data_IF_959937126503
#
_entry.id   IF_959937126503
#
_cell.length_a   1.000
_cell.length_b   1.000
_cell.length_c   1.000
_cell.angle_alpha   90.00
_cell.angle_beta   90.00
_cell.angle_gamma   90.00
#
_symmetry.space_group_name_H-M   'P 1'
#
loop_
_entity.id
_entity.type
_entity.pdbx_description
1 polymer ?
#
# COMPACT_ATOMS: atom_id res chain seq x y z
N UNK A 1 -17.67 19.92 11.60
CA UNK A 1 -17.11 21.54 11.08
C UNK A 1 -15.42 20.96 11.37
N UNK A 2 -14.93 21.10 10.45
CA UNK A 2 -13.80 20.69 10.27
C UNK A 2 -12.84 21.85 10.89
N UNK A 3 -11.57 21.57 12.13
CA UNK A 3 -10.53 23.28 12.38
C UNK A 3 -9.73 22.96 10.95
N UNK A 4 -9.39 24.47 11.05
CA UNK A 4 -8.33 25.10 9.91
C UNK A 4 -7.21 24.47 10.47
N UNK A 5 -6.54 23.83 11.54
CA UNK A 5 -5.43 24.33 11.76
C UNK A 5 -4.88 22.34 11.51
N UNK A 6 -3.28 22.89 10.93
CA UNK A 6 -3.12 21.64 10.07
C UNK A 6 -1.61 21.65 11.14
N UNK A 7 -1.46 20.16 11.24
CA UNK A 7 -0.15 19.81 12.00
C UNK A 7 0.57 19.16 11.16
N UNK A 8 1.93 19.10 11.34
CA UNK A 8 3.08 18.57 10.46
C UNK A 8 3.18 16.66 11.74
N UNK A 9 3.03 15.86 11.30
CA UNK A 9 3.29 14.85 12.42
C UNK A 9 4.56 13.98 11.94
N UNK A 10 5.31 14.21 11.09
CA UNK A 10 6.67 13.32 10.79
C UNK A 10 7.30 14.71 9.21
N UNK A 11 8.29 14.81 9.27
CA UNK A 11 8.96 15.68 8.37
C UNK A 11 10.63 14.71 7.71
N UNK A 12 10.89 14.24 9.31
CA UNK A 12 12.07 13.99 9.34
C UNK A 12 12.36 12.38 10.30
N UNK A 13 13.18 11.95 9.51
CA UNK A 13 13.57 10.73 10.24
C UNK A 13 15.04 10.71 10.41
N UNK A 14 15.76 10.19 12.12
CA UNK A 14 16.91 10.95 12.42
C UNK A 14 17.80 12.52 11.52
N UNK A 15 17.01 13.13 11.54
CA UNK A 15 17.59 14.56 11.27
C UNK A 15 17.24 14.78 9.65
N UNK A 16 17.14 13.73 9.14
CA UNK A 16 17.20 13.78 7.26
C UNK A 16 15.63 13.32 6.85
N UNK A 17 15.19 14.46 6.16
CA UNK A 17 14.36 14.36 5.09
C UNK A 17 13.39 13.25 5.12
N UNK A 18 12.34 12.88 5.09
CA UNK A 18 11.34 11.88 3.76
C UNK A 18 11.81 11.71 2.36
N UNK A 19 12.26 10.74 1.86
CA UNK A 19 11.87 10.58 0.26
C UNK A 19 10.68 11.74 -0.75
N UNK A 20 9.74 10.38 -0.58
CA UNK A 20 8.36 10.81 -1.33
C UNK A 20 7.72 10.27 -0.41
N UNK A 21 6.86 10.53 0.12
CA UNK A 21 5.79 9.88 0.94
C UNK A 21 4.43 9.33 0.11
N UNK A 22 4.28 7.91 0.03
CA UNK A 22 3.31 7.80 -1.20
C UNK A 22 2.15 7.51 -0.42
N UNK A 23 1.67 6.23 0.46
CA UNK A 23 0.48 5.36 1.04
C UNK A 23 0.84 5.47 2.49
N UNK A 24 -0.74 5.45 2.58
CA UNK A 24 -0.94 4.94 4.53
C UNK A 24 -1.84 4.52 5.26
N UNK A 25 -1.33 3.89 6.14
CA UNK A 25 -2.56 3.00 6.41
C UNK A 25 -2.67 3.07 8.42
N UNK A 26 -3.81 2.85 8.85
CA UNK A 26 -4.32 3.26 10.69
C UNK A 26 -4.42 2.46 11.13
N UNK A 27 -3.89 1.93 12.07
CA UNK A 27 -3.99 0.80 13.23
C UNK A 27 -5.33 0.97 14.01
N UNK A 28 -5.75 -0.01 14.69
CA UNK A 28 -7.30 0.67 15.89
C UNK A 28 -6.38 1.61 16.95
N UNK A 29 -5.04 1.82 17.14
CA UNK A 29 -4.45 2.38 18.35
C UNK A 29 -3.86 4.02 17.91
N UNK A 30 -4.34 3.90 16.34
CA UNK A 30 -4.16 5.23 15.57
C UNK A 30 -2.77 5.67 15.11
N UNK A 31 -2.10 4.30 15.25
CA UNK A 31 -0.65 4.42 14.80
C UNK A 31 -0.51 4.44 12.99
N UNK A 32 -0.09 5.23 12.21
CA UNK A 32 -0.16 5.66 11.21
C UNK A 32 1.36 4.98 10.89
N UNK A 33 1.01 3.68 9.72
CA UNK A 33 2.18 3.35 8.85
C UNK A 33 2.25 3.97 7.44
N UNK A 34 3.45 4.42 7.01
CA UNK A 34 3.11 5.13 5.52
C UNK A 34 4.70 4.53 4.96
N UNK A 35 4.66 4.70 4.16
CA UNK A 35 5.77 4.37 2.67
C UNK A 35 5.83 5.45 2.26
N UNK A 36 7.23 5.32 1.94
CA UNK A 36 8.96 6.83 1.70
C UNK A 36 9.53 6.49 0.33
N UNK A 37 8.79 6.03 -0.83
CA UNK A 37 9.32 5.32 -2.01
C UNK A 37 10.11 7.16 -2.33
N UNK A 38 10.55 7.19 -3.87
CA UNK A 38 11.26 7.74 -4.71
C UNK A 38 10.68 7.24 -5.89
N UNK A 39 9.93 8.00 -7.11
CA UNK A 39 9.74 8.05 -8.14
C UNK A 39 10.52 9.40 -9.16
N UNK A 40 11.37 10.11 -8.89
CA UNK A 40 12.08 11.04 -9.02
C UNK A 40 12.77 10.57 -10.12
N UNK A 41 13.20 11.99 -10.31
CA UNK A 41 15.02 11.92 -11.84
C UNK A 41 15.81 11.94 -10.63
N UNK A 42 15.94 13.21 -10.09
CA UNK A 42 16.91 13.38 -9.17
C UNK A 42 17.41 12.88 -7.24
N UNK A 43 17.58 11.22 -7.91
CA UNK A 43 17.63 10.60 -6.64
C UNK A 43 19.22 10.70 -5.67
N UNK A 44 19.87 11.42 -6.70
CA UNK A 44 21.47 12.27 -5.47
C UNK A 44 20.93 13.49 -4.78
N UNK A 45 19.90 13.65 -4.46
CA UNK A 45 18.92 14.60 -3.58
C UNK A 45 18.49 14.04 -2.38
N UNK A 46 18.69 12.81 -2.71
CA UNK A 46 18.05 12.08 -1.52
C UNK A 46 18.65 12.10 -0.10
N UNK A 47 18.49 12.13 0.99
CA UNK A 47 18.77 12.37 2.54
C UNK A 47 18.82 10.84 3.05
N UNK A 48 17.69 10.57 2.58
CA UNK A 48 17.81 8.72 3.44
C UNK A 48 18.54 7.93 2.60
N UNK A 49 19.11 6.93 3.07
CA UNK A 49 19.99 5.73 2.13
C UNK A 49 18.93 4.50 1.92
N UNK A 50 17.34 4.87 2.12
CA UNK A 50 16.90 3.55 1.55
C UNK A 50 15.35 4.17 1.41
N UNK A 51 14.59 3.56 0.58
CA UNK A 51 13.00 3.92 0.47
C UNK A 51 12.61 3.10 1.16
N UNK A 52 11.92 3.18 2.35
CA UNK A 52 11.44 2.47 3.18
C UNK A 52 9.80 2.82 4.28
N UNK A 53 9.34 1.78 4.76
CA UNK A 53 8.37 1.84 5.67
C UNK A 53 8.53 2.57 6.87
N UNK A 54 7.83 3.28 7.69
CA UNK A 54 7.71 3.92 8.57
C UNK A 54 6.40 3.86 9.53
N UNK A 55 6.42 3.70 10.69
CA UNK A 55 5.42 4.26 11.60
C UNK A 55 5.87 4.99 12.64
N UNK A 56 4.70 5.81 13.11
CA UNK A 56 4.66 7.02 14.08
C UNK A 56 3.22 6.95 14.32
N UNK A 57 2.73 7.10 15.78
CA UNK A 57 1.92 7.92 16.48
C UNK A 57 1.29 8.97 16.20
N UNK A 58 -0.05 8.86 16.71
CA UNK A 58 -0.59 10.56 15.81
C UNK A 58 -0.21 11.32 16.64
N UNK A 59 0.38 11.69 17.32
CA UNK A 59 1.10 13.11 18.12
C UNK A 59 2.65 13.40 17.98
N UNK A 60 2.88 12.52 16.82
CA UNK A 60 4.03 12.61 15.97
C UNK A 60 5.08 11.85 17.42
N UNK A 61 4.93 11.15 17.92
CA UNK A 61 6.13 10.22 18.71
C UNK A 61 6.00 9.08 18.34
N UNK A 62 7.09 8.38 18.86
CA UNK A 62 7.63 6.75 18.60
C UNK A 62 7.46 6.68 16.86
N UNK A 63 8.44 7.83 16.30
CA UNK A 63 8.35 7.44 14.77
C UNK A 63 9.46 6.58 14.42
N UNK A 64 9.54 5.46 14.22
CA UNK A 64 10.21 4.35 14.08
C UNK A 64 10.28 3.85 12.18
N UNK A 65 11.35 3.32 11.62
CA UNK A 65 11.23 2.20 10.29
C UNK A 65 11.35 1.03 10.60
N UNK A 66 10.18 0.69 10.37
CA UNK A 66 9.58 -0.80 10.52
C UNK A 66 10.27 -1.78 9.63
N UNK A 67 10.60 -1.25 7.93
CA UNK A 67 11.18 -1.90 6.78
C UNK A 67 12.22 -1.18 6.25
N UNK A 68 13.53 -1.24 5.99
CA UNK A 68 14.37 -1.04 5.54
C UNK A 68 15.02 -2.07 4.13
N UNK A 69 16.52 -1.69 4.26
CA UNK A 69 17.10 -1.75 3.20
C UNK A 69 17.05 -3.31 3.04
N UNK A 70 17.15 -4.48 2.62
CA UNK A 70 17.32 -5.40 1.98
C UNK A 70 15.87 -6.62 2.97
N UNK A 71 15.12 -6.05 3.31
CA UNK A 71 13.44 -6.13 3.16
C UNK A 71 12.30 -5.67 2.54
N UNK A 72 12.68 -4.40 2.22
CA UNK A 72 12.45 -3.37 0.86
C UNK A 72 12.66 -3.01 -0.19
N UNK A 73 12.28 -2.63 -0.89
CA UNK A 73 13.24 -1.92 -2.36
C UNK A 73 12.61 -0.58 -2.57
N UNK A 74 11.20 -0.34 -3.23
CA UNK A 74 10.10 0.30 -3.43
C UNK A 74 9.18 0.51 -3.02
N UNK A 75 8.44 0.58 -1.51
CA UNK A 75 6.80 0.61 -0.91
C UNK A 75 6.74 1.40 -1.91
N UNK A 76 5.49 0.83 -1.95
CA UNK A 76 4.29 1.77 -2.88
C UNK A 76 2.75 1.59 -1.81
N UNK A 77 1.67 1.01 -1.95
CA UNK A 77 0.43 0.47 -1.50
C UNK A 77 0.80 -0.31 0.01
N UNK A 78 0.11 0.26 1.27
CA UNK A 78 0.37 -0.37 2.49
C UNK A 78 -1.24 -0.10 3.09
N UNK A 79 -0.98 -1.68 3.67
CA UNK A 79 -2.15 -2.05 4.43
C UNK A 79 -2.16 -2.45 5.72
N UNK A 80 -3.12 -3.39 6.58
CA UNK A 80 -3.07 -3.78 7.54
C UNK A 80 -4.31 -4.53 7.75
N UNK A 81 -4.11 -6.31 8.05
CA UNK A 81 -5.04 -7.78 7.92
C UNK A 81 -5.88 -6.96 8.79
N UNK A 82 -7.07 -7.40 8.96
CA UNK A 82 -8.56 -6.86 10.14
C UNK A 82 -8.06 -7.10 11.65
N UNK A 83 -6.95 -8.56 11.65
CA UNK A 83 -6.80 -8.31 13.03
C UNK A 83 -5.36 -7.77 13.67
N UNK A 84 -5.04 -6.93 12.61
CA UNK A 84 -4.04 -6.44 12.82
C UNK A 84 -2.81 -6.61 12.78
N UNK A 85 -2.43 -8.55 12.26
CA UNK A 85 -1.61 -9.29 12.80
C UNK A 85 -0.21 -9.14 11.97
N UNK A 86 -0.75 -8.77 10.25
CA UNK A 86 -0.13 -8.55 9.41
C UNK A 86 0.20 -7.15 8.66
N UNK A 87 0.62 -6.58 8.66
CA UNK A 87 1.35 -5.72 7.34
C UNK A 87 1.45 -6.35 5.89
N UNK A 88 0.62 -5.68 5.24
CA UNK A 88 1.00 -5.68 3.91
C UNK A 88 1.46 -4.64 2.99
N UNK A 89 2.21 -4.86 2.18
CA UNK A 89 3.43 -3.55 1.45
C UNK A 89 3.41 -4.55 -0.36
N UNK A 90 3.11 -3.61 -1.26
CA UNK A 90 3.46 -3.98 -2.40
C UNK A 90 4.86 -3.18 -2.44
N UNK A 91 5.38 -3.89 -2.92
CA UNK A 91 7.04 -3.29 -3.50
C UNK A 91 6.94 -3.25 -4.87
N UNK A 92 7.18 -1.94 -5.61
CA UNK A 92 7.06 -1.61 -6.76
C UNK A 92 8.21 -1.05 -7.69
N UNK A 93 9.16 -1.84 -7.66
CA UNK A 93 10.17 -1.24 -8.11
C UNK A 93 10.59 -1.06 -9.71
N UNK A 94 10.60 -0.21 -10.32
CA UNK A 94 10.25 0.08 -12.01
C UNK A 94 11.34 -0.70 -12.73
N UNK A 95 12.36 -0.82 -12.07
CA UNK A 95 13.91 -1.24 -13.09
C UNK A 95 14.21 -2.92 -12.56
N UNK A 96 14.07 -3.24 -11.74
CA UNK A 96 14.63 -4.27 -11.23
C UNK A 96 13.12 -5.34 -10.92
N UNK A 97 13.37 -6.53 -11.52
CA UNK A 97 11.88 -7.28 -11.23
C UNK A 97 11.63 -7.44 -10.11
N UNK A 98 11.30 -6.60 -9.26
CA UNK A 98 10.67 -6.68 -7.77
C UNK A 98 9.30 -5.62 -7.68
N UNK A 99 8.49 -6.54 -8.07
CA UNK A 99 7.14 -6.21 -8.03
C UNK A 99 6.27 -7.12 -7.67
N UNK A 100 6.02 -7.28 -6.05
CA UNK A 100 5.90 -8.11 -5.41
C UNK A 100 4.71 -7.18 -4.57
N UNK A 101 3.68 -8.06 -3.63
CA UNK A 101 3.19 -8.01 -2.56
C UNK A 101 3.56 -9.32 -1.47
N UNK A 102 3.70 -8.27 -0.57
CA UNK A 102 4.76 -8.89 0.63
C UNK A 102 3.28 -8.79 1.71
N UNK A 103 3.62 -9.83 2.88
CA UNK A 103 2.83 -9.82 4.08
C UNK A 103 3.79 -9.99 5.03
N UNK A 104 4.17 -8.85 6.05
CA UNK A 104 5.29 -9.12 7.35
C UNK A 104 4.15 -9.33 8.53
N UNK A 105 4.55 -10.44 9.31
CA UNK A 105 4.02 -10.61 10.62
C UNK A 105 4.14 -9.23 11.89
N UNK A 106 3.32 -8.57 12.68
CA UNK A 106 3.42 -7.91 13.39
C UNK A 106 3.53 -8.49 14.93
N UNK A 107 4.04 -8.13 15.69
CA UNK A 107 4.02 -7.91 17.40
C UNK A 107 3.04 -7.60 17.87
N UNK A 108 2.90 -7.43 18.96
CA UNK A 108 1.80 -6.74 19.78
C UNK A 108 1.50 -5.50 20.04
N UNK A 109 2.95 -4.68 19.56
CA UNK A 109 3.77 -3.39 19.37
C UNK A 109 3.57 -2.85 18.29
N UNK A 110 3.06 -3.69 17.22
CA UNK A 110 2.98 -2.73 15.85
C UNK A 110 4.70 -3.00 15.06
N UNK A 111 5.30 -3.91 15.63
CA UNK A 111 6.75 -3.55 15.00
C UNK A 111 6.92 -5.01 13.78
N UNK A 112 7.34 -5.00 12.84
CA UNK A 112 7.81 -6.34 12.16
C UNK A 112 8.16 -7.36 13.26
N UNK A 113 7.63 -8.80 13.16
CA UNK A 113 8.29 -9.39 13.77
C UNK A 113 8.98 -10.69 13.78
N UNK A 114 9.15 -10.91 11.84
CA UNK A 114 10.09 -12.06 11.48
C UNK A 114 10.11 -11.55 9.84
N UNK A 115 10.42 -12.69 8.85
CA UNK A 115 10.64 -12.29 7.58
C UNK A 115 9.36 -12.02 6.97
N UNK A 116 9.75 -11.47 5.37
CA UNK A 116 8.37 -11.01 4.42
C UNK A 116 8.16 -12.42 3.88
N UNK A 117 6.96 -13.00 4.22
CA UNK A 117 6.27 -13.98 2.74
C UNK A 117 5.66 -13.07 2.00
N UNK A 118 6.10 -13.39 0.63
CA UNK A 118 5.91 -13.21 -0.41
C UNK A 118 4.67 -13.91 -1.15
N UNK A 119 2.85 -12.69 -1.41
CA UNK A 119 2.47 -13.42 -1.34
C UNK A 119 1.92 -13.44 -2.95
N UNK A 120 2.20 -12.55 -3.60
CA UNK A 120 2.13 -12.26 -5.02
C UNK A 120 3.24 -11.55 -5.91
N UNK A 121 3.59 -12.38 -7.57
CA UNK A 121 5.02 -11.75 -8.10
C UNK A 121 4.53 -11.16 -9.37
N UNK A 122 3.92 -9.82 -9.71
CA UNK A 122 3.75 -9.06 -10.88
C UNK A 122 4.50 -9.63 -11.90
N UNK A 123 5.81 -10.29 -11.82
CA UNK A 123 7.41 -10.02 -12.66
C UNK A 123 7.44 -9.16 -13.46
N UNK A 124 7.02 -9.21 -14.93
CA UNK A 124 8.14 -8.08 -15.48
C UNK A 124 7.08 -7.27 -16.31
N UNK A 125 5.41 -7.78 -15.82
CA UNK A 125 4.78 -6.63 -16.26
C UNK A 125 4.78 -5.41 -15.15
N UNK A 126 3.57 -4.40 -15.52
CA UNK A 126 3.30 -3.56 -14.32
C UNK A 126 3.03 -3.91 -12.74
N UNK A 127 3.47 -3.90 -12.00
CA UNK A 127 3.09 -4.30 -10.84
C UNK A 127 2.18 -3.56 -9.78
N UNK A 128 1.91 -3.48 -8.40
CA UNK A 128 0.90 -3.08 -8.23
C UNK A 128 1.07 -1.61 -7.62
N UNK A 129 0.27 -1.22 -6.95
CA UNK A 129 0.26 0.49 -6.69
C UNK A 129 -0.27 0.60 -5.24
N UNK A 130 -1.54 1.34 -4.81
CA UNK A 130 -2.36 1.35 -3.85
C UNK A 130 -3.18 0.02 -3.56
N UNK A 131 -3.68 -0.13 -2.45
CA UNK A 131 -4.34 -1.18 -2.12
C UNK A 131 -5.64 -1.18 -0.75
N UNK A 132 -6.39 -2.19 -0.84
CA UNK A 132 -7.24 -2.16 0.13
C UNK A 132 -7.39 -3.73 0.42
N UNK A 133 -8.31 -3.66 1.33
CA UNK A 133 -8.36 -5.00 2.25
C UNK A 133 -9.73 -5.32 2.80
N UNK A 134 -10.59 -6.61 2.70
CA UNK A 134 -11.83 -6.87 3.06
C UNK A 134 -11.27 -7.48 4.41
N UNK A 135 -13.04 -7.97 4.85
CA UNK A 135 -13.26 -8.31 6.10
C UNK A 135 -12.32 -9.71 6.03
N UNK A 136 -12.43 -10.33 4.88
CA UNK A 136 -11.74 -12.10 5.26
C UNK A 136 -10.24 -11.99 5.00
N UNK A 137 -9.58 -10.94 4.94
CA UNK A 137 -8.24 -10.31 4.73
C UNK A 137 -7.99 -10.90 3.38
N UNK A 138 -8.95 -10.41 2.51
CA UNK A 138 -8.17 -10.85 1.03
C UNK A 138 -8.17 -9.01 0.20
N UNK A 139 -6.56 -8.98 0.17
CA UNK A 139 -5.84 -7.72 -0.80
C UNK A 139 -6.39 -7.42 -1.91
N UNK A 140 -6.72 -6.18 -1.96
CA UNK A 140 -7.17 -5.74 -3.23
C UNK A 140 -6.23 -4.34 -3.47
N UNK A 141 -5.69 -5.53 -4.65
CA UNK A 141 -4.25 -4.21 -5.32
C UNK A 141 -4.15 -3.70 -6.55
N UNK A 142 -4.86 -2.62 -6.97
CA UNK A 142 -4.42 -2.00 -8.21
C UNK A 142 -3.22 -2.11 -8.69
N UNK A 143 -3.15 -2.48 -10.09
CA UNK A 143 -2.06 -2.45 -11.04
C UNK A 143 -1.95 -2.93 -12.51
N UNK A 144 -1.25 -3.41 -12.68
CA UNK A 144 -1.40 -4.19 -14.16
C UNK A 144 -1.38 -3.01 -15.13
N UNK A 145 -1.30 -3.42 -16.45
CA UNK A 145 -1.21 -2.33 -17.78
C UNK A 145 -1.66 -3.27 -19.14
N UNK A 146 -2.87 -2.46 -19.47
CA UNK A 146 -3.04 -2.96 -20.83
C UNK A 146 -2.46 -2.15 -22.49
N UNK A 147 -1.46 -1.04 -21.95
CA UNK A 147 -0.65 -0.24 -22.61
C UNK A 147 0.89 -0.92 -22.13
N UNK A 148 1.94 -0.76 -23.49
CA UNK A 148 3.36 -0.83 -22.62
C UNK A 148 3.45 0.31 -22.48
N UNK A 149 4.52 0.05 -20.88
CA UNK A 149 5.20 1.56 -20.53
C UNK A 149 6.89 0.78 -20.25
N UNK A 150 7.61 2.02 -20.11
CA UNK A 150 9.51 1.50 -20.42
C UNK A 150 9.59 0.71 -19.14
N UNK A 151 9.94 -0.74 -18.91
CA UNK A 151 10.64 -1.26 -18.49
C UNK A 151 9.58 -2.42 -17.77
N UNK A 152 8.45 -2.19 -18.82
CA UNK A 152 7.29 -2.84 -18.04
C UNK A 152 6.64 -3.68 -19.14
N UNK A 153 6.19 -4.95 -19.44
CA UNK A 153 4.91 -5.75 -20.36
C UNK A 153 3.71 -5.28 -20.18
N UNK A 154 2.90 -5.87 -21.08
CA UNK A 154 1.91 -6.03 -20.80
C UNK A 154 1.42 -7.24 -19.87
N UNK A 155 2.12 -8.33 -20.02
CA UNK A 155 1.63 -9.69 -19.39
C UNK A 155 0.51 -9.76 -17.90
N UNK A 156 0.24 -8.21 -17.31
CA UNK A 156 -0.87 -8.45 -16.28
C UNK A 156 -1.50 -7.31 -16.87
N UNK A 157 -2.74 -7.54 -16.97
CA UNK A 157 -4.01 -6.74 -17.24
C UNK A 157 -4.62 -5.72 -16.45
N UNK A 158 -4.62 -4.51 -17.06
CA UNK A 158 -4.99 -3.07 -15.82
C UNK A 158 -6.15 -3.32 -14.85
N UNK A 159 -6.16 -3.45 -13.98
CA UNK A 159 -7.22 -3.68 -12.71
C UNK A 159 -6.97 -3.64 -11.46
N UNK A 160 -7.84 -3.85 -10.48
CA UNK A 160 -7.77 -4.68 -8.77
C UNK A 160 -7.34 -6.29 -9.32
N UNK A 161 -5.96 -6.51 -8.57
CA UNK A 161 -6.12 -8.34 -8.33
C UNK A 161 -6.77 -8.59 -6.90
N UNK A 162 -7.62 -9.46 -6.85
CA UNK A 162 -7.76 -10.00 -5.24
C UNK A 162 -7.05 -11.31 -5.04
N UNK A 163 -6.36 -10.67 -3.95
CA UNK A 163 -4.96 -11.81 -3.00
C UNK A 163 -5.83 -12.39 -1.96
N UNK A 164 -5.88 -13.57 -2.01
CA UNK A 164 -5.76 -14.03 -0.29
C UNK A 164 -4.84 -13.77 0.49
N UNK A 165 -5.16 -13.88 1.64
CA UNK A 165 -3.86 -14.06 2.56
C UNK A 165 -2.76 -15.42 2.47
N UNK A 166 -3.53 -15.83 1.92
CA UNK A 166 -2.48 -17.55 1.57
C UNK A 166 -1.64 -16.96 0.34
N UNK A 167 -1.64 -16.03 -0.38
CA UNK A 167 -1.29 -15.63 -1.42
C UNK A 167 -1.87 -16.30 -2.94
N UNK A 168 -2.69 -16.45 -2.79
CA UNK A 168 -4.12 -17.20 -3.81
C UNK A 168 -4.72 -16.24 -4.69
N UNK A 169 -4.25 -15.82 -6.28
CA UNK A 169 -5.08 -14.72 -6.83
C UNK A 169 -6.13 -15.29 -7.01
N UNK A 170 -7.51 -15.05 -6.46
CA UNK A 170 -8.64 -15.08 -6.17
C UNK A 170 -9.25 -14.34 -7.86
N UNK A 171 -9.03 -13.77 -8.27
CA UNK A 171 -9.19 -12.86 -9.28
C UNK A 171 -9.06 -11.63 -9.43
N UNK A 172 -9.31 -11.04 -11.17
CA UNK A 172 -9.04 -9.47 -11.51
C UNK A 172 -10.02 -9.05 -11.87
N UNK A 173 -10.17 -7.82 -10.99
CA UNK A 173 -11.48 -6.74 -11.31
C UNK A 173 -10.96 -5.91 -12.72
N UNK A 174 -10.92 -5.91 -14.08
CA UNK A 174 -10.82 -5.44 -14.85
C UNK A 174 -11.27 -4.08 -14.73
N UNK A 175 -10.57 -3.09 -14.97
CA UNK A 175 -10.57 -1.69 -15.23
C UNK A 175 -10.56 -1.38 -16.75
N UNK A 176 -11.56 -0.44 -17.50
CA UNK A 176 -11.17 -0.65 -19.24
C UNK A 176 -10.52 1.02 -19.21
N UNK A 177 -9.38 1.44 -18.38
CA UNK A 177 -8.08 2.47 -18.55
C UNK A 177 -6.48 2.06 -17.94
N UNK A 178 -5.94 2.35 -18.39
CA UNK A 178 -4.95 2.12 -17.62
C UNK A 178 -4.47 3.47 -16.48
N UNK A 179 -3.23 3.10 -15.97
CA UNK A 179 -3.05 3.72 -14.68
C UNK A 179 -4.36 3.30 -13.50
N UNK A 180 -4.32 2.19 -13.27
CA UNK A 180 -5.02 1.89 -11.78
C UNK A 180 -3.83 2.03 -11.18
N UNK A 181 -4.21 3.20 -9.93
CA UNK A 181 -3.20 3.71 -8.98
C UNK A 181 -3.74 3.65 -7.38
N UNK A 182 -4.84 3.37 -7.73
CA UNK A 182 -5.71 3.32 -6.07
C UNK A 182 -7.26 2.72 -6.08
N UNK A 183 -7.08 1.82 -4.51
CA UNK A 183 -8.75 1.83 -4.11
C UNK A 183 -9.01 1.89 -2.96
N UNK A 184 -10.60 2.00 -2.72
CA UNK A 184 -10.57 2.10 -1.51
C UNK A 184 -12.23 1.66 -0.97
N UNK A 185 -12.59 1.14 -0.10
CA UNK A 185 -14.12 0.15 0.15
C UNK A 185 -15.38 1.51 0.74
N UNK A 186 -15.97 1.57 0.52
CA UNK A 186 -16.63 2.49 0.77
C UNK A 186 -19.00 2.38 0.57
N UNK A 187 -19.55 3.54 0.79
CA UNK A 187 -20.73 2.63 1.11
C UNK A 187 -21.11 2.80 2.93
N UNK A 188 -22.80 2.41 2.17
CA UNK A 188 -22.93 2.48 4.22
C UNK A 188 -22.81 1.06 4.41
N UNK A 189 -22.80 0.03 3.82
CA UNK A 189 -22.12 -1.68 4.01
C UNK A 189 -21.11 -1.89 3.49
N UNK A 190 -19.93 -0.76 2.94
CA UNK A 190 -18.88 -1.05 3.09
C UNK A 190 -18.26 -2.34 1.34
N UNK A 191 -19.02 -2.33 0.85
CA UNK A 191 -19.21 -2.97 -0.13
C UNK A 191 -19.28 -2.70 -1.46
N UNK A 192 -18.97 -1.37 -1.29
CA UNK A 192 -18.83 -0.27 -2.63
C UNK A 192 -17.35 -0.81 -2.81
N UNK A 193 -16.33 -0.98 -3.61
CA UNK A 193 -15.03 -0.52 -4.04
C UNK A 193 -14.93 0.76 -5.03
N UNK A 194 -14.23 1.76 -4.76
CA UNK A 194 -13.66 2.66 -5.69
C UNK A 194 -12.65 2.67 -6.42
N UNK A 195 -12.48 2.94 -7.44
CA UNK A 195 -11.32 2.66 -7.95
C UNK A 195 -10.70 3.94 -8.42
N UNK A 196 -9.61 4.26 -8.32
CA UNK A 196 -9.14 5.57 -9.42
C UNK A 196 -8.26 4.68 -10.80
N UNK A 197 -8.38 5.21 -12.02
CA UNK A 197 -7.38 5.37 -12.95
C UNK A 197 -7.35 5.97 -13.95
N UNK A 198 -6.54 6.53 -14.14
CA UNK A 198 -5.81 7.08 -15.30
C UNK A 198 -6.72 8.86 -15.23
N UNK A 199 -8.12 8.92 -15.94
CA UNK A 199 -8.62 9.92 -15.56
C UNK A 199 -9.99 9.53 -15.33
N UNK A 200 -10.08 8.91 -14.74
CA UNK A 200 -11.70 8.42 -14.34
C UNK A 200 -11.37 7.42 -12.83
N UNK A 201 -12.48 7.22 -12.26
CA UNK A 201 -13.08 6.71 -11.41
C UNK A 201 -14.54 5.88 -11.32
N UNK A 202 -13.84 4.81 -10.79
CA UNK A 202 -14.71 3.70 -10.87
C UNK A 202 -15.53 3.36 -9.91
N UNK A 203 -16.50 2.27 -10.10
CA UNK A 203 -16.75 1.43 -8.65
C UNK A 203 -17.78 0.15 -9.41
N UNK A 204 -17.47 -0.51 -7.87
CA UNK A 204 -17.70 -2.02 -8.15
C UNK A 204 -18.62 -2.46 -6.91
N UNK A 205 -19.27 -3.22 -6.99
CA UNK A 205 -19.85 -4.04 -5.72
C UNK A 205 -19.25 -4.91 -5.19
N UNK A 206 -18.90 -5.73 -4.68
CA UNK A 206 -17.73 -6.82 -3.75
C UNK A 206 -19.31 -7.29 -2.44
N UNK A 207 -18.69 -8.44 -3.04
CA UNK A 207 -19.43 -9.70 -2.02
C UNK A 207 -18.92 -9.58 -0.23
N UNK A 208 -18.11 -9.56 0.04
CA UNK A 208 -17.51 -9.19 1.06
C UNK A 208 -17.46 -7.76 1.18
N UNK A 209 -17.55 -6.81 2.41
CA UNK A 209 -17.56 -5.99 2.96
C UNK A 209 -16.40 -5.30 2.65
N UNK A 210 -15.30 -4.00 3.13
CA UNK A 210 -13.63 -3.59 3.45
C UNK A 210 -13.97 -3.64 5.18
N UNK A 211 -12.44 -3.90 5.47
CA UNK A 211 -12.18 -3.28 6.36
C UNK A 211 -11.86 -2.45 6.71
N UNK A 212 -12.70 -1.68 7.53
CA UNK A 212 -12.06 -0.10 8.09
C UNK A 212 -11.55 -0.69 9.42
N UNK A 213 -10.30 -0.02 9.71
CA UNK A 213 -9.59 -0.06 11.32
C UNK A 213 -9.87 1.19 11.96
N UNK A 214 -9.56 2.07 11.12
CA UNK A 214 -9.95 3.72 11.93
C UNK A 214 -10.48 4.70 11.18
N UNK A 215 -11.32 5.30 12.02
CA UNK A 215 -11.81 5.34 13.44
C UNK A 215 -12.35 3.71 13.64
N UNK A 216 -12.20 3.78 14.87
CA UNK A 216 -13.57 2.53 15.08
C UNK A 216 -14.94 2.98 15.10
N UNK A 217 -15.38 1.86 14.32
CA UNK A 217 -16.83 2.37 14.08
C UNK A 217 -17.22 1.91 15.90
N UNK A 218 -18.32 3.24 16.20
CA UNK A 218 -19.03 3.40 17.30
C UNK A 218 -20.19 2.33 17.49
#
# INVERSE_FOLDING_TARGET
IISRKRTVIADRFEGKRFNSLNDLCINKRGQIYFTDPYYGPDRDQLELDVEGVYRVNSDGTELVRVLGKGQISRPNGIGLSPDEKTLYVVDNHPIIPMRKLWAFPLDGDGNIAGDGKELYDWGTGRGGDGLSIDQQGNVYVTGGADRKYPNQDTSNPAGVYVISPEGELRGIIKVPEDMVTNCCFGGADLKTLYITAGKTIWQVRTKVAGSVLWPKAE
#
